data_IF_621650958328
#
_entry.id   IF_621650958328
#
_cell.length_a   1.000
_cell.length_b   1.000
_cell.length_c   1.000
_cell.angle_alpha   90.00
_cell.angle_beta   90.00
_cell.angle_gamma   90.00
#
_symmetry.space_group_name_H-M   'P 1'
#
loop_
_entity.id
_entity.type
_entity.pdbx_description
1 polymer ?
#
# COMPACT_ATOMS: atom_id res chain seq x y z
N UNK A 1 -3.76 41.85 -1.16
CA UNK A 1 -5.02 40.60 -1.42
C UNK A 1 -4.91 39.80 -0.61
N UNK A 2 -6.89 39.73 -0.25
CA UNK A 2 -7.03 38.89 0.64
C UNK A 2 -6.64 37.35 0.54
N UNK A 3 -5.77 37.14 2.18
CA UNK A 3 -5.57 35.67 2.37
C UNK A 3 -6.55 35.04 2.31
N UNK A 4 -6.32 33.67 1.52
CA UNK A 4 -7.26 32.68 0.98
C UNK A 4 -7.44 31.81 2.00
N UNK A 5 -8.36 32.27 2.23
CA UNK A 5 -9.24 31.32 3.70
C UNK A 5 -9.62 29.44 3.10
N UNK A 6 -8.52 28.51 4.03
CA UNK A 6 -8.58 27.04 3.42
C UNK A 6 -9.78 26.80 4.71
N UNK A 7 -11.20 26.79 4.64
CA UNK A 7 -12.49 26.24 5.23
C UNK A 7 -12.14 24.20 4.98
N UNK A 8 -12.12 23.84 6.43
CA UNK A 8 -11.91 22.33 6.32
C UNK A 8 -13.10 22.00 6.84
N UNK A 9 -13.76 20.71 6.51
CA UNK A 9 -14.75 20.23 7.12
C UNK A 9 -14.11 19.03 8.00
N UNK A 10 -15.01 19.01 9.51
CA UNK A 10 -14.11 18.45 10.46
C UNK A 10 -14.46 17.08 10.22
N UNK A 11 -15.30 16.14 9.33
CA UNK A 11 -15.79 15.17 8.75
C UNK A 11 -14.80 14.59 7.49
N UNK A 12 -13.59 15.38 7.11
CA UNK A 12 -12.37 15.09 6.07
C UNK A 12 -11.41 15.19 6.84
N UNK A 13 -11.40 14.75 8.61
CA UNK A 13 -10.25 14.95 9.05
C UNK A 13 -9.93 13.50 9.11
N UNK A 14 -8.81 12.96 8.28
CA UNK A 14 -8.45 11.65 8.86
C UNK A 14 -7.21 11.68 9.90
N UNK A 15 -7.45 10.64 10.65
CA UNK A 15 -6.05 10.38 11.90
C UNK A 15 -4.93 10.01 11.12
N UNK A 16 -3.94 10.56 11.06
CA UNK A 16 -2.87 10.42 10.56
C UNK A 16 -2.70 9.31 11.87
N UNK A 17 -1.89 7.82 11.53
CA UNK A 17 -1.43 7.16 12.22
C UNK A 17 0.09 7.85 13.18
N UNK A 18 0.27 7.75 13.91
CA UNK A 18 2.01 8.61 14.36
C UNK A 18 2.89 7.56 14.18
N UNK A 19 2.57 6.56 13.61
CA UNK A 19 3.65 5.33 13.77
C UNK A 19 3.98 5.43 11.49
N UNK A 20 2.78 6.17 10.56
CA UNK A 20 3.40 6.24 9.79
C UNK A 20 4.75 7.16 9.39
N UNK A 21 5.44 6.57 8.21
CA UNK A 21 6.11 7.46 8.27
C UNK A 21 6.05 8.19 6.61
N UNK A 22 5.17 7.47 5.65
CA UNK A 22 4.26 8.20 4.61
C UNK A 22 3.32 7.76 4.29
N UNK A 23 2.79 8.45 3.01
CA UNK A 23 1.45 7.68 2.77
C UNK A 23 1.42 8.14 0.95
N UNK A 24 0.48 6.72 0.24
CA UNK A 24 0.66 6.63 -0.99
C UNK A 24 -0.58 6.78 -1.56
N UNK A 25 -1.09 7.57 -2.80
CA UNK A 25 -2.47 7.14 -3.09
C UNK A 25 -2.63 6.00 -3.75
N UNK A 26 -3.44 4.60 -4.29
CA UNK A 26 -3.95 3.59 -4.68
C UNK A 26 -4.19 3.47 -5.67
N UNK A 27 -4.04 3.10 -6.90
CA UNK A 27 -4.78 3.12 -8.50
C UNK A 27 -4.99 1.72 -8.56
N UNK A 28 -6.11 1.36 -8.87
CA UNK A 28 -6.78 0.15 -9.31
C UNK A 28 -7.39 -0.27 -8.22
N UNK A 29 -8.10 -2.36 -8.95
CA UNK A 29 -8.71 -2.93 -7.81
C UNK A 29 -8.14 -3.66 -7.39
N UNK A 30 -6.86 -3.96 -7.51
CA UNK A 30 -5.82 -5.42 -7.07
C UNK A 30 -6.20 -5.83 -5.51
N UNK A 31 -6.63 -4.70 -4.54
CA UNK A 31 -7.05 -4.37 -2.83
C UNK A 31 -8.03 -4.32 -2.60
N UNK A 32 -8.93 -4.22 -3.48
CA UNK A 32 -10.63 -4.32 -3.49
C UNK A 32 -11.14 -5.74 -2.40
N UNK A 33 -11.91 -5.86 -1.43
CA UNK A 33 -12.93 -4.38 -1.33
C UNK A 33 -11.91 -3.59 0.18
N UNK A 34 -10.65 -4.32 0.64
CA UNK A 34 -9.78 -3.63 1.49
C UNK A 34 -9.26 -2.13 1.47
N UNK A 35 -8.34 -2.01 -0.03
CA UNK A 35 -8.23 -1.02 -0.32
C UNK A 35 -8.84 -0.53 -1.47
N UNK A 36 -9.92 0.44 -1.66
CA UNK A 36 -10.43 0.91 -2.85
C UNK A 36 -9.24 1.59 -3.85
N UNK A 37 -10.15 1.66 -5.16
CA UNK A 37 -9.32 2.32 -6.13
C UNK A 37 -9.81 3.66 -5.60
N UNK A 38 -8.59 4.94 -5.44
CA UNK A 38 -7.92 6.39 -4.92
C UNK A 38 -7.91 6.55 -3.22
N UNK A 39 -8.38 5.58 -2.69
CA UNK A 39 -7.62 5.65 -1.41
C UNK A 39 -5.89 5.99 -0.85
N UNK A 40 -6.14 6.50 0.04
CA UNK A 40 -4.62 7.38 0.86
C UNK A 40 -4.41 6.00 1.77
N UNK A 41 -3.55 5.36 1.63
CA UNK A 41 -2.75 4.19 2.61
C UNK A 41 -1.55 4.96 3.46
N UNK A 42 -1.65 4.40 4.54
CA UNK A 42 -0.23 5.07 5.39
C UNK A 42 0.57 3.66 5.28
N UNK A 43 1.81 3.85 5.30
CA UNK A 43 2.86 3.14 5.21
C UNK A 43 4.28 3.66 6.33
N UNK A 44 4.74 2.59 7.31
CA UNK A 44 6.24 2.76 8.02
C UNK A 44 6.65 1.90 6.93
N UNK A 45 8.24 3.17 6.47
CA UNK A 45 9.34 2.96 6.01
C UNK A 45 10.02 1.79 6.53
N UNK A 46 10.20 0.52 6.25
CA UNK A 46 10.68 -0.54 6.29
C UNK A 46 11.03 -1.42 4.77
N UNK A 47 12.12 -2.29 4.82
CA UNK A 47 13.00 -3.47 4.09
C UNK A 47 12.18 -4.78 4.00
N UNK A 48 11.26 -5.04 5.42
CA UNK A 48 10.88 -6.49 5.38
C UNK A 48 9.20 -6.33 5.52
N UNK A 49 8.80 -7.25 5.50
CA UNK A 49 7.40 -7.30 5.58
C UNK A 49 7.14 -8.92 6.26
N UNK A 50 6.16 -9.13 6.88
CA UNK A 50 5.53 -10.42 7.75
C UNK A 50 4.84 -11.24 7.03
N UNK A 51 4.82 -12.47 6.94
CA UNK A 51 3.41 -13.35 6.09
C UNK A 51 1.96 -12.56 6.45
N UNK A 52 1.53 -12.39 5.55
CA UNK A 52 0.33 -11.53 5.55
C UNK A 52 0.26 -9.97 5.74
N UNK A 53 1.15 -9.85 5.70
CA UNK A 53 1.01 -8.09 5.87
C UNK A 53 0.99 -7.36 4.32
N UNK A 54 0.24 -5.92 4.42
CA UNK A 54 -0.05 -5.04 3.03
C UNK A 54 1.41 -4.95 2.72
N UNK A 55 1.90 -4.85 2.22
CA UNK A 55 3.68 -4.64 1.49
C UNK A 55 3.23 -3.62 0.19
N UNK A 56 3.91 -2.42 0.25
CA UNK A 56 4.28 -1.44 -0.70
C UNK A 56 5.81 -2.50 -1.29
N UNK A 57 5.88 -2.69 -2.48
CA UNK A 57 6.55 -3.28 -2.97
C UNK A 57 6.76 -2.51 -4.44
N UNK A 58 8.06 -2.77 -4.85
CA UNK A 58 8.67 -2.40 -5.76
C UNK A 58 9.07 -3.85 -6.65
N UNK A 59 8.43 -3.82 -7.58
CA UNK A 59 8.28 -5.61 -8.82
C UNK A 59 8.94 -5.37 -9.93
N UNK A 60 10.22 -5.17 -10.45
CA UNK A 60 10.42 -4.94 -11.90
C UNK A 60 10.04 -3.59 -12.16
N UNK A 61 10.96 -2.52 -11.68
CA UNK A 61 10.80 -0.96 -11.14
C UNK A 61 9.25 -0.75 -11.43
N UNK A 62 7.97 -1.33 -11.14
CA UNK A 62 6.77 -0.70 -11.17
C UNK A 62 6.51 -0.97 -9.57
N UNK A 63 6.14 0.12 -9.15
CA UNK A 63 4.90 0.00 -7.78
C UNK A 63 3.83 -0.51 -7.74
N UNK A 64 3.79 -1.25 -6.23
CA UNK A 64 2.47 -2.16 -6.15
C UNK A 64 2.08 -1.82 -4.68
N UNK A 65 0.88 -2.63 -4.56
CA UNK A 65 0.30 -2.74 -3.22
C UNK A 65 0.02 -4.31 -2.76
N UNK A 66 0.30 -4.79 -2.05
CA UNK A 66 -0.24 -6.29 -2.44
C UNK A 66 0.03 -7.12 -0.71
N UNK A 67 -0.70 -8.23 -0.64
CA UNK A 67 -0.26 -9.04 0.67
C UNK A 67 1.07 -9.69 0.15
N UNK A 68 1.51 -9.64 1.32
CA UNK A 68 2.85 -10.77 1.16
C UNK A 68 2.96 -11.73 1.90
N UNK A 69 3.50 -13.02 0.89
CA UNK A 69 3.43 -14.29 1.48
C UNK A 69 4.71 -14.87 1.51
N UNK A 70 4.98 -15.58 2.03
CA UNK A 70 6.57 -16.54 1.97
C UNK A 70 6.07 -17.85 1.97
N UNK A 71 6.53 -17.91 0.42
CA UNK A 71 6.26 -19.55 -0.13
C UNK A 71 7.30 -20.28 0.11
N UNK A 72 8.49 -20.88 1.18
CA UNK A 72 9.34 -21.57 1.46
C UNK A 72 10.33 -20.25 1.62
N UNK A 73 11.34 -20.37 0.34
CA UNK A 73 12.22 -19.19 0.36
C UNK A 73 11.48 -18.19 -0.89
N UNK A 74 10.57 -18.09 -0.93
CA UNK A 74 10.19 -16.90 -2.38
C UNK A 74 9.04 -16.19 -1.85
N UNK A 75 9.06 -15.03 -2.18
CA UNK A 75 7.65 -13.91 -2.07
C UNK A 75 7.07 -14.42 -3.14
N UNK A 76 5.32 -14.52 -2.47
CA UNK A 76 4.34 -14.31 -3.10
C UNK A 76 3.87 -12.57 -2.97
N UNK A 77 3.55 -12.02 -4.13
CA UNK A 77 2.36 -10.88 -3.53
C UNK A 77 1.07 -10.92 -4.64
N UNK A 78 -0.06 -11.02 -3.14
CA UNK A 78 -1.30 -11.74 -3.76
C UNK A 78 -2.15 -9.99 -3.34
N UNK A 79 -3.47 -10.32 -4.12
CA UNK A 79 -4.34 -9.46 -4.40
C UNK A 79 -5.39 -10.01 -3.06
N UNK A 80 -5.99 -9.03 -2.73
CA UNK A 80 -6.51 -9.04 -2.03
C UNK A 80 -8.34 -9.39 -2.76
N UNK A 81 -8.04 -8.87 -4.39
CA UNK A 81 -9.40 -9.07 -5.17
C UNK A 81 -9.16 -10.43 -6.06
N UNK A 82 -10.24 -11.49 -5.86
CA UNK A 82 -9.80 -12.56 -6.39
C UNK A 82 -9.86 -12.57 -7.92
N UNK A 83 -10.40 -11.67 -8.48
CA UNK A 83 -10.54 -10.79 -9.95
C UNK A 83 -8.61 -10.41 -10.85
N UNK A 84 -7.87 -10.58 -9.64
CA UNK A 84 -6.59 -9.96 -9.66
C UNK A 84 -5.38 -11.73 -10.18
N UNK A 85 -4.80 -11.93 -10.54
CA UNK A 85 -3.41 -12.77 -10.24
C UNK A 85 -2.55 -12.47 -8.84
N UNK A 86 -1.84 -13.28 -8.47
CA UNK A 86 -1.17 -13.28 -7.78
C UNK A 86 0.64 -13.11 -8.40
N UNK A 87 1.62 -11.84 -7.98
CA UNK A 87 2.83 -11.85 -8.38
C UNK A 87 3.50 -12.46 -7.85
N UNK A 88 4.03 -13.44 -8.67
CA UNK A 88 4.92 -14.88 -8.55
C UNK A 88 5.99 -15.16 -9.08
N UNK A 89 5.96 -14.42 -10.06
CA UNK A 89 7.19 -14.43 -11.48
C UNK A 89 7.64 -13.00 -11.63
N UNK A 90 8.91 -12.91 -11.25
CA UNK A 90 10.06 -11.65 -11.04
C UNK A 90 11.47 -11.69 -11.35
N UNK A 91 12.08 -11.19 -11.86
CA UNK A 91 13.42 -10.43 -12.04
C UNK A 91 14.16 -9.58 -10.62
N UNK A 92 13.48 -9.00 -9.87
CA UNK A 92 13.67 -8.26 -9.16
C UNK A 92 12.50 -7.85 -8.14
N UNK A 93 12.53 -8.09 -6.62
CA UNK A 93 11.28 -7.13 -5.62
C UNK A 93 12.50 -6.68 -4.56
N UNK A 94 11.66 -5.44 -4.39
CA UNK A 94 12.10 -4.39 -3.38
C UNK A 94 10.69 -4.21 -2.44
N UNK A 95 10.98 -4.14 -0.98
CA UNK A 95 10.06 -4.24 -0.28
C UNK A 95 10.00 -2.73 0.17
N UNK A 96 9.25 -1.63 -0.04
CA UNK A 96 9.71 -0.47 0.23
C UNK A 96 8.74 0.18 1.64
N UNK A 97 7.91 -0.60 2.13
CA UNK A 97 7.28 -0.60 3.56
C UNK A 97 6.05 -1.29 3.77
N UNK A 98 5.67 -1.19 4.95
CA UNK A 98 4.34 -1.80 4.93
C UNK A 98 3.09 -0.99 5.91
N UNK A 99 2.28 -1.35 5.00
CA UNK A 99 1.09 -0.44 4.72
C UNK A 99 0.04 -0.75 6.06
N UNK A 100 -0.22 0.34 7.02
CA UNK A 100 -0.82 0.07 8.30
C UNK A 100 -2.26 0.96 8.64
N UNK A 101 -2.91 0.90 7.20
CA UNK A 101 -3.77 1.56 7.19
C UNK A 101 -4.89 1.48 8.69
#
# INVERSE_FOLDING_TARGET
>A
SEPEVITVESAALKVIPKVADFAVMVRGGAMEPLIKDGSVVFAKDQSNAEDGDIALAEVDGKLTCRKYHMKGRRVELHPENPLFEPITKYQSIKILGKVII
#
